data_IF_676652744628
#
_entry.id   IF_676652744628
#
_cell.length_a   1.000
_cell.length_b   1.000
_cell.length_c   1.000
_cell.angle_alpha   90.00
_cell.angle_beta   90.00
_cell.angle_gamma   90.00
#
_symmetry.space_group_name_H-M   'P 1'
#
loop_
_entity.id
_entity.type
_entity.pdbx_description
1 polymer ?
#
# COMPACT_ATOMS: atom_id res chain seq x y z
N UNK A 1 13.29 -18.22 35.29
CA UNK A 1 12.86 -16.76 34.34
C UNK A 1 13.08 -16.75 33.05
N UNK A 2 12.39 -16.90 32.21
CA UNK A 2 12.37 -16.55 30.65
C UNK A 2 11.39 -15.21 30.80
N UNK A 3 12.01 -13.67 30.19
CA UNK A 3 12.78 -13.57 29.08
C UNK A 3 11.86 -13.19 27.88
N UNK A 4 11.83 -11.77 28.20
CA UNK A 4 10.50 -11.17 27.23
C UNK A 4 10.46 -11.55 25.63
N UNK A 5 9.30 -11.53 25.18
CA UNK A 5 8.68 -11.27 24.14
C UNK A 5 8.49 -10.33 23.73
N UNK A 6 9.16 -9.61 23.17
CA UNK A 6 8.91 -8.25 22.71
C UNK A 6 7.66 -8.00 21.34
N UNK A 7 6.29 -8.72 21.31
CA UNK A 7 5.51 -8.69 20.34
C UNK A 7 5.61 -7.46 19.57
N UNK A 8 6.24 -7.32 18.54
CA UNK A 8 6.46 -6.07 17.88
C UNK A 8 4.99 -5.03 17.75
N UNK A 9 4.26 -4.59 18.19
CA UNK A 9 3.17 -4.19 17.47
C UNK A 9 3.37 -3.06 16.48
N UNK A 10 3.23 -3.94 15.02
CA UNK A 10 3.44 -3.75 13.98
C UNK A 10 2.43 -2.26 13.65
N UNK A 11 2.60 -0.88 12.95
CA UNK A 11 1.80 -0.09 13.04
C UNK A 11 0.62 -0.53 12.35
N UNK A 12 -0.63 0.53 12.17
CA UNK A 12 -1.51 0.09 11.36
C UNK A 12 -1.02 0.60 9.54
N UNK A 13 -0.69 1.40 9.61
CA UNK A 13 0.17 1.98 8.36
C UNK A 13 1.04 0.86 8.13
N UNK A 14 2.00 0.03 8.68
CA UNK A 14 2.56 -1.06 8.07
C UNK A 14 2.04 -2.11 7.21
N UNK A 15 0.87 -2.73 8.58
CA UNK A 15 0.04 -3.60 8.26
C UNK A 15 -0.67 -3.27 6.75
N UNK A 16 -1.28 -2.12 6.75
CA UNK A 16 -1.86 -1.63 5.35
C UNK A 16 -0.83 -1.62 4.56
N UNK A 17 0.49 -1.14 4.37
CA UNK A 17 1.34 -1.16 3.35
C UNK A 17 1.82 -2.38 3.15
N UNK A 18 1.90 -3.10 3.86
CA UNK A 18 2.69 -4.72 3.53
C UNK A 18 1.14 -5.67 2.79
N UNK A 19 -0.13 -5.50 3.36
CA UNK A 19 -1.14 -6.01 2.68
C UNK A 19 -1.21 -5.97 1.18
N UNK A 20 -0.97 -4.08 1.07
CA UNK A 20 -1.09 -3.33 -0.70
C UNK A 20 0.17 -4.17 -1.39
N UNK A 21 1.04 -4.02 -1.04
CA UNK A 21 2.51 -4.72 -1.44
C UNK A 21 2.38 -6.27 -1.94
N UNK A 22 1.58 -7.04 -0.89
CA UNK A 22 1.31 -8.61 -1.06
C UNK A 22 0.69 -8.20 -2.60
N UNK A 23 -0.90 -7.61 -2.57
CA UNK A 23 -1.29 -7.96 -3.13
C UNK A 23 -0.86 -7.41 -5.11
N UNK A 24 0.26 -6.40 -4.96
CA UNK A 24 0.92 -5.72 -6.29
C UNK A 24 1.84 -6.90 -6.56
N UNK A 25 2.42 -7.79 -5.44
CA UNK A 25 3.22 -8.94 -5.49
C UNK A 25 2.95 -10.20 -6.93
N UNK A 26 1.57 -10.29 -6.05
CA UNK A 26 0.56 -11.54 -6.30
C UNK A 26 -0.10 -11.16 -7.74
N UNK A 27 0.05 -9.82 -8.52
CA UNK A 27 -0.66 -9.76 -9.80
C UNK A 27 -2.12 -9.35 -8.99
N UNK A 28 -2.74 -9.06 -7.82
CA UNK A 28 -3.97 -8.80 -7.43
C UNK A 28 -4.71 -7.30 -8.01
N UNK A 29 -3.44 -6.37 -7.83
CA UNK A 29 -3.84 -5.11 -8.02
C UNK A 29 -3.21 -4.70 -9.75
N UNK A 30 -4.24 -4.79 -10.43
CA UNK A 30 -3.38 -4.53 -12.04
C UNK A 30 -2.55 -3.52 -12.46
N UNK A 31 -1.67 -3.24 -13.32
CA UNK A 31 -1.41 -2.29 -14.00
C UNK A 31 -2.59 -1.03 -14.49
N UNK A 32 -2.05 0.13 -14.16
CA UNK A 32 -3.55 1.07 -14.76
C UNK A 32 -4.35 0.93 -13.41
N UNK A 33 -4.77 0.06 -12.34
CA UNK A 33 -5.84 0.47 -11.17
C UNK A 33 -5.68 1.51 -10.49
N UNK A 34 -7.15 2.28 -10.25
CA UNK A 34 -7.02 3.17 -9.39
C UNK A 34 -7.38 2.63 -7.81
N UNK A 35 -6.52 3.19 -7.15
CA UNK A 35 -6.69 2.99 -5.33
C UNK A 35 -7.43 3.74 -4.85
N UNK A 36 -8.50 4.06 -4.47
CA UNK A 36 -9.08 4.96 -3.85
C UNK A 36 -9.11 5.10 -2.08
N UNK A 37 -8.41 5.64 -1.99
CA UNK A 37 -7.91 5.68 -0.03
C UNK A 37 -8.94 5.88 1.02
N UNK A 38 -10.30 6.04 0.17
CA UNK A 38 -11.62 6.01 1.21
C UNK A 38 -12.15 4.16 1.04
N UNK A 39 -11.83 3.98 -0.24
CA UNK A 39 -12.45 2.59 -0.41
C UNK A 39 -11.61 1.60 0.10
N UNK A 40 -9.97 1.77 0.16
CA UNK A 40 -9.27 1.13 1.01
C UNK A 40 -9.62 0.87 2.18
N UNK A 41 -9.63 2.50 2.99
CA UNK A 41 -10.23 2.58 4.32
C UNK A 41 -11.20 1.55 5.30
N UNK A 42 -12.43 1.69 3.80
CA UNK A 42 -13.31 1.31 4.17
C UNK A 42 -13.47 -0.47 3.93
N UNK A 43 -12.90 -1.00 3.31
CA UNK A 43 -12.64 -2.41 3.01
C UNK A 43 -11.93 -2.71 4.16
N UNK A 44 -10.57 -2.24 4.93
CA UNK A 44 -9.78 -3.26 5.52
C UNK A 44 -10.61 -2.47 6.69
N UNK A 45 -11.52 -1.65 7.23
CA UNK A 45 -12.29 -1.12 8.31
C UNK A 45 -11.25 -0.59 9.29
N UNK A 46 -10.52 0.74 8.94
CA UNK A 46 -9.44 1.43 9.15
C UNK A 46 -9.94 3.04 8.68
N UNK A 47 -9.15 3.73 9.38
CA UNK A 47 -9.18 5.31 9.29
C UNK A 47 -8.44 5.68 8.28
N UNK A 48 -8.96 6.95 7.46
CA UNK A 48 -8.20 7.35 6.14
C UNK A 48 -6.86 7.41 6.64
N UNK A 49 -6.53 7.40 7.88
CA UNK A 49 -5.13 8.25 7.91
C UNK A 49 -4.23 7.25 7.04
N UNK A 50 -4.11 5.94 8.02
CA UNK A 50 -2.98 5.04 7.97
C UNK A 50 -3.06 4.69 6.48
N UNK A 51 -3.94 4.54 5.52
CA UNK A 51 -4.19 4.29 4.34
C UNK A 51 -3.40 5.26 3.38
N UNK A 52 -3.94 6.26 4.07
CA UNK A 52 -3.09 7.69 3.19
C UNK A 52 -1.89 7.31 3.42
N UNK A 53 -0.82 7.11 4.37
CA UNK A 53 0.38 6.69 4.41
C UNK A 53 0.59 6.12 3.88
N UNK A 54 0.49 5.49 3.76
CA UNK A 54 0.77 3.53 3.73
C UNK A 54 1.06 3.46 1.89
N UNK A 55 -0.15 4.45 1.49
CA UNK A 55 -0.07 4.59 -0.22
C UNK A 55 0.84 5.39 -1.04
N UNK A 56 1.20 6.84 -0.19
CA UNK A 56 2.10 7.67 0.18
C UNK A 56 3.63 6.89 -0.15
N UNK A 57 3.73 5.76 1.29
CA UNK A 57 4.97 5.08 1.42
C UNK A 57 5.10 4.69 0.19
N UNK A 58 4.58 3.68 -0.23
CA UNK A 58 4.60 3.02 -1.66
C UNK A 58 4.88 3.61 -2.87
N UNK A 59 4.06 5.01 -2.99
CA UNK A 59 4.51 6.11 -3.68
C UNK A 59 6.21 6.53 -3.59
N UNK A 60 6.50 6.77 -2.72
CA UNK A 60 8.12 6.89 -2.48
C UNK A 60 9.16 5.52 -2.71
N UNK A 61 8.26 4.33 -2.43
CA UNK A 61 8.88 3.09 -3.28
C UNK A 61 8.84 3.08 -4.38
N UNK A 62 8.28 4.08 -5.10
CA UNK A 62 7.90 3.72 -6.77
C UNK A 62 7.37 2.34 -7.15
N UNK A 63 6.31 2.06 -5.95
CA UNK A 63 5.89 0.80 -6.33
C UNK A 63 4.09 1.71 -6.71
N UNK A 64 3.56 2.45 -6.23
CA UNK A 64 2.62 3.15 -7.04
C UNK A 64 2.46 4.72 -7.16
N UNK A 65 1.85 5.23 -8.38
CA UNK A 65 1.73 6.40 -8.47
C UNK A 65 0.93 7.42 -8.09
N UNK A 66 1.07 8.58 -8.31
CA UNK A 66 -0.06 9.45 -7.75
C UNK A 66 -1.22 9.83 -8.43
N UNK A 67 -2.41 9.90 -8.67
CA UNK A 67 -3.43 10.31 -9.51
C UNK A 67 -4.57 11.05 -9.11
N UNK A 68 -4.72 11.97 -9.80
CA UNK A 68 -5.79 12.97 -9.34
C UNK A 68 -7.25 12.34 -8.56
N UNK A 69 -7.48 13.54 -8.24
CA UNK A 69 -9.31 13.51 -7.08
C UNK A 69 -8.31 12.30 -5.95
N UNK A 70 -7.81 12.47 -5.23
CA UNK A 70 -7.27 11.49 -3.64
C UNK A 70 -6.97 10.35 -4.10
N UNK A 71 -6.84 9.64 -5.22
CA UNK A 71 -6.56 8.51 -5.72
C UNK A 71 -5.00 8.16 -6.16
N UNK A 72 -4.44 6.60 -5.92
CA UNK A 72 -3.01 6.27 -6.70
C UNK A 72 -3.46 5.21 -7.92
N UNK A 73 -2.44 5.14 -8.39
CA UNK A 73 -2.11 4.05 -9.46
C UNK A 73 -1.36 3.13 -9.26
N UNK A 74 -1.74 2.16 -9.79
CA UNK A 74 -0.49 0.86 -9.94
C UNK A 74 0.00 1.79 -11.29
N UNK A 75 1.21 1.64 -11.70
CA UNK A 75 2.38 2.25 -12.76
C UNK A 75 2.24 0.99 -13.66
N UNK A 76 1.95 1.29 -14.74
CA UNK A 76 2.62 0.36 -15.77
C UNK A 76 3.48 -0.20 -15.85
N UNK A 77 3.53 -1.67 -15.79
CA UNK A 77 4.58 -1.94 -16.03
C UNK A 77 5.41 -2.41 -17.45
N UNK A 78 6.05 -1.35 -18.02
CA UNK A 78 6.89 -1.35 -19.21
C UNK A 78 8.01 -2.00 -19.11
N UNK A 79 8.20 -2.87 -19.66
CA UNK A 79 9.72 -3.57 -20.50
C UNK A 79 10.83 -2.39 -20.13
N UNK A 80 10.19 -1.32 -20.75
CA UNK A 80 11.24 0.33 -20.87
C UNK A 80 12.10 0.29 -18.99
N UNK A 81 11.08 0.57 -17.91
CA UNK A 81 11.30 0.70 -16.54
C UNK A 81 12.50 0.11 -16.37
N UNK A 82 12.96 -1.23 -16.88
CA UNK A 82 13.74 -2.05 -16.27
C UNK A 82 15.10 -1.65 -16.68
N UNK A 83 15.45 -1.69 -18.37
CA UNK A 83 16.76 -0.77 -18.67
C UNK A 83 17.12 0.04 -18.47
#
# INVERSE_FOLDING_TARGET
MPGTEKTQHISLTTQVENRLKHQLSIGALKPGARLITKNIAQELGVSITPVREALLRLVSSSALAVAPAQAFMVPEISLESLL
#
